data_IF_605580442214
#
_entry.id   IF_605580442214
#
_cell.length_a   1.000
_cell.length_b   1.000
_cell.length_c   1.000
_cell.angle_alpha   90.00
_cell.angle_beta   90.00
_cell.angle_gamma   90.00
#
_symmetry.space_group_name_H-M   'P 1'
#
loop_
_entity.id
_entity.type
_entity.pdbx_description
1 polymer ?
#
# COMPACT_ATOMS: atom_id res chain seq x y z
N UNK A 1 47.79 -24.19 -11.63
CA UNK A 1 46.48 -24.27 -11.09
C UNK A 1 45.78 -23.25 -10.08
N UNK A 2 44.33 -23.40 -10.91
CA UNK A 2 43.47 -22.06 -10.18
C UNK A 2 42.30 -23.13 -9.93
N UNK A 3 42.47 -22.81 -8.75
CA UNK A 3 40.75 -23.46 -8.23
C UNK A 3 39.84 -22.41 -8.38
N UNK A 4 38.80 -23.56 -8.77
CA UNK A 4 37.25 -22.71 -9.20
C UNK A 4 36.35 -22.97 -8.21
N UNK A 5 36.51 -22.16 -7.60
CA UNK A 5 35.06 -21.72 -6.32
C UNK A 5 34.12 -21.54 -7.09
N UNK A 6 32.71 -22.15 -7.64
CA UNK A 6 32.09 -21.96 -7.96
C UNK A 6 30.99 -21.74 -6.88
N UNK A 7 30.20 -20.16 -7.23
CA UNK A 7 29.91 -19.70 -6.04
C UNK A 7 27.76 -20.15 -6.51
N UNK A 8 27.13 -19.92 -5.95
CA UNK A 8 25.65 -20.63 -5.91
C UNK A 8 24.93 -19.76 -7.01
N UNK A 9 25.58 -19.17 -7.69
CA UNK A 9 24.82 -18.66 -9.12
C UNK A 9 25.34 -20.05 -10.66
N UNK A 10 24.21 -20.41 -11.13
CA UNK A 10 24.46 -21.01 -12.48
C UNK A 10 23.74 -20.34 -13.68
N UNK A 11 24.90 -20.05 -14.15
CA UNK A 11 24.69 -19.25 -15.51
C UNK A 11 24.34 -19.45 -16.22
N UNK A 12 23.79 -20.64 -16.91
CA UNK A 12 23.06 -21.60 -17.81
C UNK A 12 21.85 -21.79 -18.07
N UNK A 13 21.38 -21.26 -17.12
CA UNK A 13 19.55 -21.09 -16.34
C UNK A 13 19.41 -20.43 -15.77
N UNK A 14 19.88 -19.09 -15.68
CA UNK A 14 19.80 -17.58 -14.96
C UNK A 14 19.20 -17.62 -13.36
N UNK A 15 18.91 -19.00 -13.12
CA UNK A 15 18.21 -18.95 -11.61
C UNK A 15 19.32 -19.32 -10.44
N UNK A 16 19.20 -18.74 -9.49
CA UNK A 16 19.64 -18.54 -7.89
C UNK A 16 18.94 -20.19 -7.34
N UNK A 17 19.83 -21.33 -7.22
CA UNK A 17 19.61 -22.00 -6.09
C UNK A 17 19.94 -21.68 -4.77
N UNK A 18 19.09 -21.69 -4.29
CA UNK A 18 18.84 -21.98 -2.76
C UNK A 18 19.39 -23.02 -2.04
N UNK A 19 20.19 -23.35 -1.37
CA UNK A 19 20.58 -24.70 -1.05
C UNK A 19 19.51 -25.02 0.05
N UNK A 20 18.77 -26.61 -0.73
CA UNK A 20 17.47 -26.74 0.25
C UNK A 20 17.85 -27.22 1.26
N UNK A 21 18.99 -26.87 2.15
CA UNK A 21 19.25 -27.44 3.25
C UNK A 21 19.16 -26.01 4.14
N UNK A 22 19.00 -24.75 3.80
CA UNK A 22 19.18 -23.58 4.30
C UNK A 22 17.44 -22.94 4.68
N UNK A 23 16.73 -23.55 3.48
CA UNK A 23 15.25 -23.08 3.39
C UNK A 23 14.44 -24.56 4.36
N UNK A 24 15.12 -25.58 4.47
CA UNK A 24 14.68 -26.67 5.57
C UNK A 24 14.95 -26.05 7.01
N UNK A 25 16.07 -25.07 7.08
CA UNK A 25 16.02 -24.68 8.58
C UNK A 25 15.65 -23.29 8.79
N UNK A 26 15.23 -22.53 8.04
CA UNK A 26 14.16 -20.90 8.80
C UNK A 26 12.52 -21.52 8.80
N UNK A 27 12.15 -22.83 7.78
CA UNK A 27 11.05 -23.81 8.16
C UNK A 27 11.03 -24.19 9.60
N UNK A 28 12.38 -25.42 9.94
CA UNK A 28 12.18 -25.88 11.31
C UNK A 28 12.56 -24.95 12.37
N UNK A 29 13.12 -23.41 12.31
CA UNK A 29 12.96 -22.95 13.46
C UNK A 29 11.70 -22.02 13.64
N UNK A 30 10.84 -21.81 12.42
CA UNK A 30 9.33 -21.43 12.73
C UNK A 30 8.18 -22.35 13.20
N UNK A 31 8.78 -23.67 12.87
CA UNK A 31 8.07 -24.78 13.45
C UNK A 31 8.73 -25.12 14.64
N UNK A 32 9.55 -24.83 14.99
CA UNK A 32 9.56 -25.13 16.50
C UNK A 32 9.08 -23.94 17.40
N UNK A 33 8.76 -23.19 16.88
CA UNK A 33 8.09 -21.85 17.91
C UNK A 33 6.85 -22.38 18.11
N UNK A 34 6.17 -23.28 17.61
CA UNK A 34 4.81 -23.46 17.55
C UNK A 34 4.84 -24.79 18.21
N UNK A 35 5.46 -25.53 18.90
CA UNK A 35 5.56 -26.97 19.66
C UNK A 35 5.85 -27.25 20.80
N UNK A 36 6.42 -26.16 21.19
CA UNK A 36 6.47 -26.13 23.10
C UNK A 36 5.76 -25.33 23.50
N UNK A 37 4.69 -25.76 24.03
CA UNK A 37 3.76 -25.55 25.30
C UNK A 37 2.35 -26.65 24.85
N UNK A 38 2.50 -28.03 25.10
CA UNK A 38 1.24 -28.66 25.53
C UNK A 38 1.42 -29.55 26.56
N UNK A 39 0.97 -28.77 27.63
CA UNK A 39 0.63 -29.27 29.06
C UNK A 39 0.29 -28.13 30.04
N UNK A 40 -0.69 -27.51 30.23
CA UNK A 40 -1.46 -27.01 31.60
C UNK A 40 -2.41 -26.31 30.52
N UNK A 41 -3.28 -26.72 31.42
CA UNK A 41 -5.07 -25.88 30.88
C UNK A 41 -5.39 -24.82 31.27
N UNK A 42 -4.97 -23.86 30.18
CA UNK A 42 -4.45 -22.37 29.85
C UNK A 42 -5.46 -22.25 28.45
N UNK A 43 -6.09 -21.37 28.70
CA UNK A 43 -6.86 -20.56 27.08
C UNK A 43 -5.24 -20.40 26.34
N UNK A 44 -4.81 -21.08 25.44
CA UNK A 44 -3.74 -20.34 24.49
C UNK A 44 -4.35 -18.81 24.14
N UNK A 45 -4.18 -17.80 24.64
CA UNK A 45 -3.90 -16.69 24.14
C UNK A 45 -2.83 -16.68 22.91
N UNK A 46 -3.65 -16.89 22.15
CA UNK A 46 -1.97 -16.61 21.08
C UNK A 46 -1.57 -15.13 21.04
N UNK A 47 -0.03 -15.10 21.16
CA UNK A 47 0.61 -13.90 21.05
C UNK A 47 0.48 -13.67 19.75
N UNK A 48 -0.88 -12.83 19.00
CA UNK A 48 -0.56 -12.15 17.97
C UNK A 48 0.60 -11.44 17.88
N UNK A 49 1.22 -11.46 16.55
CA UNK A 49 2.63 -10.23 16.49
C UNK A 49 2.18 -8.74 16.82
N UNK A 50 2.42 -8.11 17.10
CA UNK A 50 2.46 -6.44 17.65
C UNK A 50 2.31 -6.07 16.09
N UNK A 51 1.50 -5.23 15.82
CA UNK A 51 1.72 -4.21 14.25
C UNK A 51 3.06 -4.28 13.61
N UNK A 52 3.71 -3.52 14.80
CA UNK A 52 5.06 -2.81 14.53
C UNK A 52 6.07 -4.38 14.15
N UNK A 53 5.75 -5.38 15.00
CA UNK A 53 6.67 -6.74 14.45
C UNK A 53 6.52 -7.05 12.84
N UNK A 54 5.63 -6.77 12.39
CA UNK A 54 4.95 -7.24 11.01
C UNK A 54 5.73 -6.03 10.13
N UNK A 55 5.73 -4.72 10.51
CA UNK A 55 6.34 -3.48 9.57
C UNK A 55 7.97 -3.83 9.87
N UNK A 56 8.71 -4.37 10.93
CA UNK A 56 9.92 -4.58 11.09
C UNK A 56 10.09 -6.26 10.00
N UNK A 57 9.20 -7.23 10.51
CA UNK A 57 9.61 -8.11 9.47
C UNK A 57 9.64 -8.00 7.72
N UNK A 58 8.55 -6.50 7.44
CA UNK A 58 8.65 -6.72 6.21
C UNK A 58 10.04 -5.97 5.52
N UNK A 59 10.54 -4.85 6.52
CA UNK A 59 11.73 -3.74 5.87
C UNK A 59 12.37 -4.73 6.13
N UNK A 60 12.83 -5.91 7.14
CA UNK A 60 13.80 -6.61 6.99
C UNK A 60 13.89 -7.76 6.08
N UNK A 61 13.31 -8.15 5.59
CA UNK A 61 12.70 -8.68 4.34
C UNK A 61 13.14 -8.17 3.28
N UNK A 62 12.94 -7.09 2.88
CA UNK A 62 13.63 -6.35 1.78
C UNK A 62 15.03 -5.65 1.81
N UNK A 63 15.45 -5.98 3.05
CA UNK A 63 16.62 -5.17 3.56
C UNK A 63 17.73 -5.90 2.99
N UNK A 64 17.20 -7.68 3.16
CA UNK A 64 18.07 -8.70 2.70
C UNK A 64 17.40 -9.01 1.16
N UNK A 65 16.78 -8.62 0.85
CA UNK A 65 16.43 -8.61 -0.75
C UNK A 65 17.07 -7.91 -1.97
N UNK A 66 17.12 -6.50 -1.41
CA UNK A 66 17.91 -5.30 -1.47
C UNK A 66 18.90 -4.38 -1.06
N UNK A 67 20.25 -5.25 -0.62
CA UNK A 67 20.19 -4.80 0.72
C UNK A 67 21.25 -3.30 0.39
N UNK A 68 21.02 -2.91 -0.89
CA UNK A 68 22.24 -1.49 -1.07
C UNK A 68 20.73 -0.23 -1.25
N UNK A 69 19.25 -0.68 -1.26
CA UNK A 69 18.33 0.19 -1.58
C UNK A 69 18.22 0.70 -0.07
N UNK A 70 18.58 2.59 -0.39
CA UNK A 70 17.58 2.90 1.23
C UNK A 70 16.34 2.68 1.33
N UNK A 71 16.02 3.16 2.54
CA UNK A 71 15.06 3.03 3.16
C UNK A 71 13.31 3.86 2.56
N UNK A 72 14.44 5.04 2.53
CA UNK A 72 13.71 6.20 1.61
C UNK A 72 13.07 5.84 0.65
N UNK A 73 13.81 4.88 -0.35
CA UNK A 73 13.42 5.15 -1.73
C UNK A 73 12.47 4.38 -2.30
N UNK A 74 11.76 3.73 -1.19
CA UNK A 74 10.27 2.92 -1.07
C UNK A 74 9.67 3.72 -1.74
N UNK A 75 9.58 5.12 -1.42
CA UNK A 75 8.18 5.99 -2.17
C UNK A 75 8.08 5.93 -3.26
N UNK A 76 9.23 5.56 -4.01
CA UNK A 76 9.42 5.44 -5.33
C UNK A 76 8.32 3.98 -6.01
N UNK A 77 7.93 2.94 -5.13
CA UNK A 77 7.96 2.07 -5.67
C UNK A 77 8.52 0.91 -6.60
N UNK A 78 7.75 0.94 -7.57
CA UNK A 78 9.07 -0.21 -8.86
C UNK A 78 9.78 0.36 -9.01
N UNK A 79 10.02 1.97 -9.40
CA UNK A 79 11.17 2.59 -9.63
C UNK A 79 12.10 2.88 -8.44
N UNK A 80 12.02 2.29 -7.20
CA UNK A 80 13.04 2.28 -6.33
C UNK A 80 14.17 1.25 -6.91
N UNK A 81 13.54 0.32 -7.56
CA UNK A 81 14.51 -0.86 -8.39
C UNK A 81 14.68 -1.39 -9.26
N UNK A 82 13.77 -0.76 -10.61
CA UNK A 82 13.52 -0.98 -11.80
C UNK A 82 14.28 0.56 -12.66
N UNK A 83 15.95 0.83 -12.23
CA UNK A 83 16.62 1.82 -12.98
C UNK A 83 15.78 2.33 -14.16
N UNK A 84 15.43 1.56 -15.22
CA UNK A 84 15.55 2.15 -16.65
C UNK A 84 13.63 2.49 -16.61
N UNK A 85 12.68 1.63 -15.90
CA UNK A 85 11.46 2.48 -15.32
C UNK A 85 11.51 3.68 -14.83
N UNK A 86 13.11 4.03 -13.65
CA UNK A 86 13.18 5.50 -13.36
C UNK A 86 13.31 6.32 -14.23
N UNK A 87 14.40 5.75 -15.01
CA UNK A 87 14.62 7.12 -15.68
C UNK A 87 13.60 7.91 -16.71
N UNK A 88 12.71 6.66 -17.58
CA UNK A 88 11.64 7.09 -18.00
C UNK A 88 10.43 8.17 -17.16
N UNK A 89 9.99 7.42 -15.89
CA UNK A 89 9.30 8.20 -15.06
C UNK A 89 10.07 9.83 -14.66
N UNK A 90 11.45 10.04 -14.73
CA UNK A 90 11.74 11.30 -14.18
C UNK A 90 11.42 12.07 -15.56
N UNK A 91 11.70 11.31 -16.91
CA UNK A 91 11.22 12.70 -17.89
C UNK A 91 9.64 12.56 -17.57
N UNK A 92 8.77 11.90 -17.25
CA UNK A 92 7.48 12.67 -17.46
C UNK A 92 7.15 13.05 -15.75
N UNK A 93 7.61 13.25 -15.06
CA UNK A 93 7.58 14.19 -13.81
C UNK A 93 7.95 15.60 -14.07
N UNK A 94 8.84 15.67 -15.48
CA UNK A 94 9.31 17.22 -16.04
C UNK A 94 8.27 17.93 -16.49
N UNK A 95 6.78 16.97 -16.62
CA UNK A 95 5.64 17.62 -17.02
C UNK A 95 4.37 16.38 -16.53
N UNK A 96 3.90 16.10 -15.49
CA UNK A 96 3.32 15.02 -15.10
C UNK A 96 1.79 15.06 -15.23
N UNK A 97 1.36 14.30 -15.92
CA UNK A 97 -0.07 14.16 -16.70
C UNK A 97 -0.91 14.05 -15.68
N UNK A 98 -0.68 13.96 -14.54
CA UNK A 98 -1.41 14.30 -13.56
C UNK A 98 -1.80 16.36 -12.49
N UNK A 99 -1.06 16.59 -13.42
CA UNK A 99 -0.50 18.17 -12.95
C UNK A 99 -2.51 18.82 -13.09
N UNK A 100 -2.83 19.07 -14.36
CA UNK A 100 -4.45 19.30 -14.60
C UNK A 100 -5.68 18.56 -13.02
N UNK A 101 -5.15 17.71 -12.89
CA UNK A 101 -6.15 16.81 -11.97
C UNK A 101 -5.83 17.52 -10.74
N UNK A 102 -4.38 18.16 -10.18
CA UNK A 102 -4.10 18.84 -8.95
C UNK A 102 -4.83 20.21 -9.21
N UNK A 103 -5.00 21.01 -10.48
CA UNK A 103 -5.66 22.48 -10.59
C UNK A 103 -7.58 21.92 -10.11
N UNK A 104 -7.76 21.07 -10.84
CA UNK A 104 -9.07 20.66 -10.87
C UNK A 104 -9.40 20.43 -8.98
N UNK A 105 -9.03 19.53 -8.79
CA UNK A 105 -9.11 19.61 -7.36
C UNK A 105 -9.13 20.87 -6.25
N UNK A 106 -8.04 21.43 -6.60
CA UNK A 106 -7.56 22.98 -5.60
C UNK A 106 -9.27 23.49 -6.31
N UNK A 107 -9.75 23.76 -7.34
CA UNK A 107 -10.72 24.56 -7.35
C UNK A 107 -12.15 23.93 -7.12
N UNK A 108 -12.25 22.51 -6.55
CA UNK A 108 -13.47 21.94 -5.84
C UNK A 108 -13.12 21.79 -4.43
N UNK A 109 -11.84 22.13 -4.17
CA UNK A 109 -11.61 22.44 -2.56
C UNK A 109 -11.90 23.75 -1.86
N UNK A 110 -12.07 24.83 -2.29
CA UNK A 110 -12.15 26.20 -3.13
C UNK A 110 -13.80 26.47 -3.06
N UNK A 111 -13.97 25.42 -4.08
CA UNK A 111 -15.80 25.99 -4.38
C UNK A 111 -16.88 25.89 -3.27
N UNK A 112 -17.68 26.06 -3.11
CA UNK A 112 -18.58 26.25 -1.69
C UNK A 112 -19.39 25.02 -2.15
N UNK A 113 -19.65 24.50 -1.28
CA UNK A 113 -21.30 23.32 -1.31
C UNK A 113 -22.56 24.32 -1.36
N UNK A 114 -23.46 23.46 -2.13
CA UNK A 114 -25.11 24.19 -2.24
C UNK A 114 -25.42 25.09 -0.57
N UNK A 115 -24.77 24.66 0.21
CA UNK A 115 -25.35 25.56 1.57
C UNK A 115 -24.19 26.20 1.78
N UNK A 116 -23.56 26.99 1.16
CA UNK A 116 -22.56 28.15 1.71
C UNK A 116 -21.30 27.31 2.36
N UNK A 117 -20.92 26.69 2.52
CA UNK A 117 -19.58 25.67 3.38
C UNK A 117 -19.01 25.11 2.27
N UNK A 118 -17.38 25.00 2.64
CA UNK A 118 -16.45 24.15 1.78
C UNK A 118 -15.87 23.08 2.44
N UNK A 119 -14.84 22.25 2.13
CA UNK A 119 -14.06 21.10 2.63
C UNK A 119 -13.26 22.02 3.73
N UNK A 120 -13.28 23.06 3.64
CA UNK A 120 -12.28 23.61 5.18
C UNK A 120 -12.87 23.34 6.19
N UNK A 121 -14.34 23.44 5.96
CA UNK A 121 -15.50 23.32 7.13
C UNK A 121 -15.76 21.91 7.73
N UNK A 122 -15.05 20.80 7.07
CA UNK A 122 -14.91 18.93 7.16
C UNK A 122 -13.47 19.11 7.45
N UNK A 123 -12.53 19.67 7.57
CA UNK A 123 -10.87 20.11 7.11
C UNK A 123 -10.39 21.05 7.96
N UNK A 124 -10.58 21.03 8.77
CA UNK A 124 -9.91 22.68 9.72
C UNK A 124 -8.35 23.07 9.48
N UNK A 125 -8.07 21.66 9.34
CA UNK A 125 -6.23 21.70 8.92
C UNK A 125 -5.85 22.34 7.93
N UNK A 126 -6.86 22.37 6.79
CA UNK A 126 -6.69 22.92 5.05
C UNK A 126 -6.44 21.27 4.50
N UNK A 127 -5.73 21.51 3.57
CA UNK A 127 -4.95 20.10 2.20
C UNK A 127 -4.94 19.43 2.43
N UNK A 128 -3.33 19.67 3.32
CA UNK A 128 -1.97 19.18 4.09
C UNK A 128 -2.56 18.37 4.94
N UNK A 129 -3.54 16.68 4.44
CA UNK A 129 -4.14 15.91 5.43
C UNK A 129 -3.47 14.67 4.82
N UNK A 130 -3.39 14.42 3.65
CA UNK A 130 -2.95 12.81 3.45
C UNK A 130 -2.14 11.94 4.19
N UNK A 131 -1.59 12.60 5.21
CA UNK A 131 -0.95 12.04 5.76
C UNK A 131 -1.67 11.31 7.38
N UNK A 132 -2.76 12.23 7.58
CA UNK A 132 -3.39 11.29 8.35
C UNK A 132 -4.28 10.32 8.34
N UNK A 133 -4.19 9.82 7.20
CA UNK A 133 -4.96 8.42 6.70
C UNK A 133 -4.33 7.29 6.07
N UNK A 134 -4.76 6.31 6.16
CA UNK A 134 -6.07 5.79 6.89
C UNK A 134 -5.35 5.97 8.14
N UNK A 135 -6.98 6.10 8.72
CA UNK A 135 -6.63 6.23 10.36
C UNK A 135 -8.07 5.10 10.89
N UNK A 136 -7.95 4.53 12.45
CA UNK A 136 -9.24 4.23 12.91
C UNK A 136 -9.81 5.01 13.33
N UNK A 137 -11.49 5.40 12.77
CA UNK A 137 -12.15 6.36 13.88
C UNK A 137 -12.80 5.20 14.73
N UNK A 138 -12.77 6.03 15.92
CA UNK A 138 -13.45 5.01 17.46
C UNK A 138 -14.84 5.10 17.23
N UNK A 139 -15.43 6.22 17.33
CA UNK A 139 -16.97 6.44 17.13
C UNK A 139 -17.72 5.44 15.73
N UNK A 140 -17.11 5.54 14.58
CA UNK A 140 -18.00 4.93 13.64
C UNK A 140 -17.45 3.15 14.21
N UNK A 141 -16.35 3.07 14.06
CA UNK A 141 -15.88 1.75 14.29
C UNK A 141 -15.27 1.04 13.21
N UNK A 142 -14.54 1.71 12.53
CA UNK A 142 -14.42 1.48 11.53
C UNK A 142 -12.87 2.26 10.79
N UNK A 143 -12.16 1.68 9.57
CA UNK A 143 -10.85 2.41 9.19
C UNK A 143 -11.55 3.28 8.37
N UNK A 144 -10.98 5.04 8.37
CA UNK A 144 -11.40 5.64 7.74
C UNK A 144 -10.27 5.98 6.85
N UNK A 145 -10.33 6.11 5.59
CA UNK A 145 -9.67 6.52 4.46
C UNK A 145 -9.82 7.91 3.80
N UNK A 146 -9.06 8.60 3.81
CA UNK A 146 -9.15 9.73 3.12
C UNK A 146 -10.29 10.00 1.72
N UNK A 147 -10.37 9.31 0.98
CA UNK A 147 -12.23 9.28 -0.34
C UNK A 147 -13.03 9.11 0.54
N UNK A 148 -13.24 8.24 1.57
CA UNK A 148 -14.51 7.99 2.30
C UNK A 148 -14.68 9.20 3.51
N UNK A 149 -14.02 9.78 4.05
CA UNK A 149 -13.81 11.16 4.93
C UNK A 149 -14.40 12.03 3.41
N UNK A 150 -13.97 12.11 2.53
CA UNK A 150 -14.15 13.24 1.40
C UNK A 150 -15.80 13.11 1.31
N UNK A 151 -16.21 12.05 1.23
CA UNK A 151 -17.67 11.88 0.43
C UNK A 151 -18.89 11.83 1.84
N UNK A 152 -18.00 11.26 2.76
CA UNK A 152 -18.79 11.86 4.52
C UNK A 152 -19.52 13.51 4.40
N UNK A 153 -18.30 14.26 3.80
CA UNK A 153 -17.92 15.94 4.22
C UNK A 153 -19.02 15.95 3.34
N UNK A 154 -19.48 15.42 1.96
CA UNK A 154 -19.93 16.09 1.29
C UNK A 154 -21.59 15.80 1.15
N UNK A 155 -21.63 14.48 1.88
CA UNK A 155 -23.10 13.70 2.51
C UNK A 155 -23.48 14.83 3.50
N UNK A 156 -22.86 14.83 4.44
CA UNK A 156 -23.19 16.05 5.49
C UNK A 156 -23.67 17.33 5.25
N UNK A 157 -22.93 17.75 3.87
CA UNK A 157 -23.01 19.45 3.31
C UNK A 157 -24.24 19.13 2.72
N UNK A 158 -25.29 17.87 2.44
CA UNK A 158 -26.22 17.48 1.19
C UNK A 158 -26.02 17.57 -0.34
N UNK A 159 -24.99 17.05 -0.59
CA UNK A 159 -24.11 16.82 -1.79
C UNK A 159 -23.86 15.56 -1.94
N UNK A 160 -24.03 14.81 -3.63
CA UNK A 160 -24.16 13.53 -3.59
C UNK A 160 -22.25 13.13 -3.56
N UNK A 161 -22.50 12.01 -2.91
CA UNK A 161 -21.22 11.50 -2.98
C UNK A 161 -20.38 11.24 -4.36
N UNK A 162 -19.10 11.23 -4.92
CA UNK A 162 -18.45 10.72 -6.01
C UNK A 162 -18.14 9.26 -5.62
N UNK A 163 -18.01 9.08 -6.95
CA UNK A 163 -17.16 7.56 -7.35
C UNK A 163 -15.90 7.27 -6.70
N UNK A 164 -15.98 6.38 -6.29
CA UNK A 164 -14.77 6.41 -5.62
C UNK A 164 -13.14 5.66 -5.90
N UNK A 165 -13.35 5.45 -7.74
CA UNK A 165 -12.17 4.65 -8.22
C UNK A 165 -12.07 5.93 -9.62
N UNK A 166 -12.33 6.24 -9.35
CA UNK A 166 -12.19 7.46 -10.87
C UNK A 166 -12.91 8.49 -10.63
N UNK A 167 -12.61 9.75 -11.65
CA UNK A 167 -13.48 10.83 -11.95
C UNK A 167 -12.63 12.19 -10.86
N UNK A 168 -13.93 13.17 -10.42
CA UNK A 168 -13.83 13.78 -9.30
C UNK A 168 -12.86 13.32 -7.69
N UNK A 169 -13.17 12.44 -7.63
CA UNK A 169 -13.12 11.81 -6.26
C UNK A 169 -10.97 12.07 -6.78
N UNK A 170 -11.10 11.61 -7.41
CA UNK A 170 -9.35 11.72 -7.87
C UNK A 170 -8.69 13.10 -8.13
N UNK A 171 -9.23 14.24 -8.69
CA UNK A 171 -9.27 15.43 -8.44
C UNK A 171 -8.88 16.10 -7.50
N UNK A 172 -9.95 15.72 -6.67
CA UNK A 172 -9.48 16.20 -4.82
C UNK A 172 -8.55 15.55 -4.07
N UNK A 173 -8.40 14.61 -4.30
CA UNK A 173 -7.22 13.46 -3.96
C UNK A 173 -5.86 13.96 -4.56
N UNK A 174 -5.82 14.25 -5.90
CA UNK A 174 -4.58 14.47 -6.11
C UNK A 174 -4.26 16.26 -5.54
N UNK A 175 -4.82 16.97 -5.20
CA UNK A 175 -4.51 18.16 -4.66
C UNK A 175 -3.97 18.05 -3.34
N UNK A 176 -5.05 17.19 -2.98
CA UNK A 176 -4.88 16.97 -1.19
C UNK A 176 -3.53 16.33 -1.18
N UNK A 177 -3.60 14.82 -2.05
CA UNK A 177 -1.88 14.58 -1.76
C UNK A 177 -0.72 15.56 -2.22
N UNK A 178 -0.78 16.29 -3.37
CA UNK A 178 0.68 17.44 -3.85
C UNK A 178 0.60 18.20 -2.60
N UNK A 179 -0.81 19.05 -1.78
CA UNK A 179 0.01 19.63 -0.86
C UNK A 179 0.58 19.06 0.03
N UNK A 180 0.18 17.85 0.66
CA UNK A 180 1.15 16.64 1.60
C UNK A 180 2.21 16.34 1.17
N UNK A 181 2.78 16.27 -0.08
CA UNK A 181 4.26 16.22 0.06
C UNK A 181 4.93 16.44 0.93
N UNK A 182 6.23 15.20 0.96
CA UNK A 182 7.22 15.47 2.32
C UNK A 182 6.65 15.15 3.70
N UNK A 183 5.40 15.27 3.64
CA UNK A 183 4.39 14.87 5.32
C UNK A 183 4.89 13.30 5.53
N UNK A 184 5.34 12.72 6.69
CA UNK A 184 5.70 11.50 6.55
C UNK A 184 4.39 10.77 7.79
N UNK A 185 3.94 9.30 6.79
CA UNK A 185 3.09 8.63 6.86
C UNK A 185 3.85 8.30 8.73
N UNK A 186 2.57 8.44 9.25
CA UNK A 186 2.34 7.92 10.83
C UNK A 186 0.91 7.21 10.98
N UNK A 187 0.45 6.15 10.65
CA UNK A 187 -0.77 5.55 11.02
C UNK A 187 -0.55 4.23 12.19
N UNK A 188 -1.56 4.90 13.26
CA UNK A 188 -1.52 3.91 14.35
C UNK A 188 -2.68 3.15 14.53
N UNK A 189 -2.49 1.87 15.39
CA UNK A 189 -3.08 0.79 15.33
C UNK A 189 -3.16 0.90 17.21
N UNK A 190 -4.48 1.66 17.52
CA UNK A 190 -4.53 2.03 18.70
C UNK A 190 -4.76 0.87 19.91
N UNK A 191 -4.02 0.76 20.85
CA UNK A 191 -4.53 -0.38 22.33
C UNK A 191 -5.20 -0.53 22.78
N UNK A 192 -5.91 0.23 22.47
CA UNK A 192 -7.24 0.86 23.84
C UNK A 192 -8.21 0.25 23.24
N UNK A 193 -8.29 0.14 21.61
CA UNK A 193 -9.43 -0.27 21.20
C UNK A 193 -8.97 -1.67 20.29
N UNK A 194 -9.68 -2.62 20.51
CA UNK A 194 -9.26 -4.39 19.51
C UNK A 194 -9.84 -4.53 19.00
N UNK A 195 -10.72 -3.41 18.42
CA UNK A 195 -11.60 -3.59 16.87
C UNK A 195 -11.04 -2.90 15.88
N UNK A 196 -9.49 -1.92 16.68
CA UNK A 196 -8.45 -1.29 15.40
C UNK A 196 -7.89 -2.16 15.23
N UNK A 197 -7.10 -3.06 15.99
CA UNK A 197 -6.17 -3.94 15.76
C UNK A 197 -6.75 -5.58 15.10
N UNK A 198 -8.51 -5.95 15.08
CA UNK A 198 -8.80 -6.80 14.57
C UNK A 198 -9.28 -6.41 12.99
N UNK A 199 -8.97 -5.21 12.98
CA UNK A 199 -9.18 -4.38 11.48
C UNK A 199 -7.77 -4.29 10.51
N UNK A 200 -6.88 -3.93 11.22
CA UNK A 200 -5.14 -4.36 11.28
C UNK A 200 -4.90 -5.50 10.37
N UNK A 201 -4.99 -6.44 11.29
CA UNK A 201 -5.41 -8.26 10.90
C UNK A 201 -6.28 -8.83 9.87
N UNK A 202 -6.89 -8.46 9.66
CA UNK A 202 -8.02 -8.48 8.67
C UNK A 202 -7.47 -8.04 7.74
N UNK A 203 -6.73 -6.43 7.65
CA UNK A 203 -5.82 -6.48 6.64
C UNK A 203 -4.90 -6.76 5.89
N UNK A 204 -3.85 -7.47 7.21
CA UNK A 204 -3.27 -8.71 6.40
C UNK A 204 -3.50 -9.84 6.45
N UNK A 205 -4.32 -10.72 6.85
CA UNK A 205 -4.96 -11.34 6.41
C UNK A 205 -5.46 -11.79 4.95
N UNK A 206 -5.98 -10.62 4.70
CA UNK A 206 -6.69 -10.63 3.43
C UNK A 206 -4.98 -9.85 2.25
N UNK A 207 -4.06 -9.47 2.61
CA UNK A 207 -2.86 -9.33 1.98
C UNK A 207 -2.34 -10.65 1.82
N UNK A 208 -2.29 -11.65 2.38
CA UNK A 208 -1.68 -12.88 2.68
C UNK A 208 -2.61 -14.07 1.86
N UNK A 209 -3.97 -13.66 1.81
CA UNK A 209 -4.89 -15.11 1.50
C UNK A 209 -4.83 -14.85 -0.04
N UNK A 210 -4.50 -16.12 -0.40
CA UNK A 210 -4.47 -16.51 -2.17
C UNK A 210 -5.81 -16.53 -2.77
N UNK A 211 -6.17 -16.23 -3.83
CA UNK A 211 -7.37 -15.83 -4.28
C UNK A 211 -7.42 -16.16 -5.90
N UNK A 212 -8.91 -16.47 -6.51
CA UNK A 212 -8.88 -16.34 -8.54
C UNK A 212 -8.44 -17.77 -8.59
N UNK A 213 -8.73 -17.62 -9.74
CA UNK A 213 -8.81 -18.80 -10.84
C UNK A 213 -6.90 -19.41 -10.49
N UNK A 214 -5.97 -18.53 -10.43
CA UNK A 214 -4.60 -18.50 -10.59
C UNK A 214 -3.99 -18.23 -9.25
N UNK A 215 -4.60 -17.92 -8.33
CA UNK A 215 -4.54 -19.10 -6.76
C UNK A 215 -3.21 -18.16 -6.04
N UNK A 216 -2.72 -16.37 -6.03
CA UNK A 216 -2.12 -15.54 -5.79
C UNK A 216 -2.64 -14.58 -4.76
N UNK A 217 -1.97 -13.93 -4.04
CA UNK A 217 -2.10 -13.03 -3.06
C UNK A 217 -1.79 -11.87 -3.14
N UNK A 218 -1.27 -10.88 -2.80
CA UNK A 218 -0.93 -9.63 -2.54
C UNK A 218 0.70 -10.05 -2.24
N UNK A 219 0.74 -10.69 -1.48
CA UNK A 219 2.45 -11.02 -0.98
C UNK A 219 3.20 -12.17 -2.10
N UNK A 220 2.11 -12.83 -2.88
CA UNK A 220 2.82 -13.66 -3.71
C UNK A 220 3.71 -12.81 -5.12
N UNK A 221 3.06 -11.71 -5.22
CA UNK A 221 4.30 -10.88 -5.82
C UNK A 221 5.08 -9.16 -5.25
N UNK A 222 4.05 -8.92 -4.24
CA UNK A 222 5.03 -7.72 -3.81
C UNK A 222 5.64 -7.94 -1.98
N UNK A 223 5.67 -9.65 -1.87
CA UNK A 223 6.76 -9.81 -0.71
C UNK A 223 7.68 -10.93 -1.49
N UNK A 224 7.48 -11.90 -1.85
CA UNK A 224 7.94 -13.11 -2.27
C UNK A 224 8.82 -12.64 -3.47
N UNK A 225 8.34 -12.21 -4.64
CA UNK A 225 8.44 -11.78 -6.02
C UNK A 225 8.67 -10.09 -6.01
N UNK A 226 9.16 -8.94 -5.34
CA UNK A 226 9.00 -7.59 -5.40
C UNK A 226 10.80 -7.86 -6.65
N UNK A 227 10.70 -7.10 -7.68
CA UNK A 227 11.52 -6.81 -8.49
C UNK A 227 11.81 -8.08 -9.63
N UNK A 228 10.64 -8.96 -10.02
CA UNK A 228 10.23 -10.01 -10.71
C UNK A 228 9.83 -9.05 -11.69
N UNK A 229 9.60 -9.38 -13.17
CA UNK A 229 9.02 -8.82 -14.28
C UNK A 229 7.90 -9.54 -14.84
N UNK A 230 6.33 -8.82 -14.63
CA UNK A 230 5.17 -9.54 -14.98
C UNK A 230 4.53 -8.44 -16.12
N UNK A 231 4.76 -9.07 -16.97
CA UNK A 231 4.48 -8.23 -18.80
C UNK A 231 5.49 -7.31 -18.90
N UNK A 232 4.92 -6.11 -18.68
CA UNK A 232 5.59 -4.73 -18.83
C UNK A 232 6.23 -4.11 -17.64
N UNK A 233 6.24 -4.70 -16.18
CA UNK A 233 5.77 -4.33 -15.61
C UNK A 233 6.11 -4.65 -14.27
N UNK A 234 7.40 -4.17 -13.60
CA UNK A 234 8.26 -4.77 -12.26
C UNK A 234 7.92 -4.48 -11.12
N UNK A 235 7.11 -5.79 -10.30
CA UNK A 235 6.38 -5.73 -9.23
C UNK A 235 7.04 -5.09 -7.99
N UNK A 236 6.72 -4.15 -7.56
CA UNK A 236 7.12 -3.62 -6.46
C UNK A 236 6.90 -3.84 -5.06
N UNK A 237 7.69 -3.35 -3.85
CA UNK A 237 8.09 -3.81 -2.86
C UNK A 237 6.58 -3.10 -2.02
N UNK A 238 5.79 -4.18 -0.96
CA UNK A 238 5.10 -3.52 -0.27
C UNK A 238 5.11 -2.31 0.54
N UNK A 239 5.73 -2.25 1.27
CA UNK A 239 6.64 -0.69 1.93
C UNK A 239 6.51 0.32 0.69
N UNK A 240 5.92 1.78 0.92
CA UNK A 240 6.12 2.50 0.09
C UNK A 240 4.51 2.48 -0.86
N UNK A 241 3.86 1.46 -0.93
CA UNK A 241 3.28 1.11 -1.93
C UNK A 241 2.01 2.44 -1.75
N UNK A 242 1.46 2.61 -0.17
CA UNK A 242 0.34 3.83 -0.31
C UNK A 242 0.87 5.18 -0.31
N UNK A 243 2.29 5.97 -0.60
CA UNK A 243 3.00 7.18 -0.68
C UNK A 243 2.44 7.54 -1.37
N UNK A 244 2.31 7.19 -2.89
CA UNK A 244 2.61 7.66 -4.24
C UNK A 244 0.76 7.82 -4.48
N UNK A 245 -0.16 7.47 -4.06
CA UNK A 245 -1.57 7.61 -4.20
C UNK A 245 -2.55 8.71 -4.35
N UNK A 246 -3.35 9.45 -5.21
CA UNK A 246 -3.19 8.98 -6.11
C UNK A 246 -2.70 9.17 -7.04
N UNK A 247 -2.46 7.81 -8.20
CA UNK A 247 -1.31 7.66 -9.51
C UNK A 247 -2.03 7.79 -10.38
N UNK A 248 -1.82 8.59 -12.12
CA UNK A 248 -1.92 8.47 -13.34
C UNK A 248 -1.44 7.10 -13.71
N UNK A 249 -1.89 6.29 -14.66
CA UNK A 249 -1.45 5.48 -14.83
C UNK A 249 -1.71 5.60 -16.79
N UNK A 250 -0.84 5.48 -17.74
CA UNK A 250 -0.53 5.21 -18.93
C UNK A 250 -1.82 4.55 -19.46
N UNK A 251 -1.86 3.41 -18.79
CA UNK A 251 -3.36 2.16 -19.37
C UNK A 251 -4.17 2.43 -18.82
N UNK A 252 -4.37 3.12 -18.03
CA UNK A 252 -5.92 4.21 -17.76
C UNK A 252 -6.32 4.97 -18.49
N UNK A 253 -5.23 5.95 -18.70
CA UNK A 253 -5.42 7.46 -19.46
C UNK A 253 -5.54 8.39 -18.39
N UNK A 254 -5.92 8.03 -17.31
CA UNK A 254 -6.33 8.99 -16.17
C UNK A 254 -5.54 8.27 -14.83
N UNK A 255 -5.93 9.55 -14.29
CA UNK A 255 -6.01 9.09 -12.37
C UNK A 255 -6.44 8.07 -11.87
N UNK A 256 -6.40 7.77 -11.01
CA UNK A 256 -7.12 6.29 -10.30
C UNK A 256 -6.36 6.27 -8.79
N UNK A 257 -7.42 5.99 -7.71
CA UNK A 257 -7.22 5.57 -6.66
C UNK A 257 -6.82 4.23 -5.95
N UNK A 258 -6.18 4.30 -4.94
CA UNK A 258 -5.92 3.05 -4.88
C UNK A 258 -6.27 1.82 -4.71
N UNK A 259 -7.71 1.99 -3.92
CA UNK A 259 -8.98 0.96 -4.40
C UNK A 259 -9.29 0.49 -6.02
N UNK A 260 -9.14 1.36 -6.63
CA UNK A 260 -9.32 0.93 -8.57
C UNK A 260 -8.10 0.26 -8.75
N UNK A 261 -6.79 0.07 -8.22
CA UNK A 261 -5.79 -0.41 -8.28
C UNK A 261 -5.78 -1.85 -7.55
N UNK A 262 -6.74 -2.04 -6.27
CA UNK A 262 -6.61 -3.13 -5.67
C UNK A 262 -7.52 -3.48 -6.68
N UNK A 263 -8.77 -3.72 -7.17
CA UNK A 263 -9.35 -4.07 -8.09
C UNK A 263 -8.85 -4.65 -9.21
N UNK A 264 -8.05 -4.14 -9.65
CA UNK A 264 -7.04 -4.33 -10.94
C UNK A 264 -6.01 -5.57 -10.68
N UNK A 265 -5.65 -5.27 -9.62
CA UNK A 265 -4.64 -6.62 -9.04
C UNK A 265 -5.60 -7.99 -8.70
N UNK A 266 -7.14 -7.84 -8.46
CA UNK A 266 -8.16 -8.94 -8.03
C UNK A 266 -8.27 -9.12 -9.36
N UNK A 267 -8.71 -8.47 -10.61
CA UNK A 267 -9.01 -9.04 -12.16
C UNK A 267 -7.70 -9.65 -12.33
N UNK A 268 -6.56 -8.99 -12.25
CA UNK A 268 -5.42 -10.04 -12.86
C UNK A 268 -5.32 -11.34 -12.40
N UNK A 269 -5.79 -11.77 -11.37
CA UNK A 269 -5.78 -12.63 -10.59
C UNK A 269 -6.66 -13.96 -11.04
N UNK A 270 -7.45 -13.15 -12.02
CA UNK A 270 -8.81 -13.26 -12.14
C UNK A 270 -10.19 -13.98 -10.61
N UNK A 271 -9.61 -12.93 -9.70
CA UNK A 271 -10.92 -12.56 -8.78
C UNK A 271 -11.73 -11.66 -8.79
N UNK A 272 -13.28 -11.95 -8.22
CA UNK A 272 -13.89 -10.67 -8.21
C UNK A 272 -13.41 -9.44 -7.79
N UNK A 273 -13.40 -8.39 -8.25
CA UNK A 273 -13.11 -7.29 -7.65
C UNK A 273 -14.15 -7.25 -6.35
N UNK A 274 -13.49 -6.45 -5.42
CA UNK A 274 -14.63 -6.03 -4.38
C UNK A 274 -14.92 -4.50 -4.56
N UNK A 275 -16.25 -4.24 -3.77
CA UNK A 275 -16.31 -2.90 -3.71
C UNK A 275 -14.94 -1.74 -3.04
N UNK A 276 -15.47 -0.89 -3.42
CA UNK A 276 -14.34 0.89 -3.58
C UNK A 276 -15.01 0.83 -2.14
N UNK A 277 -14.44 0.90 -0.95
CA UNK A 277 -14.62 1.20 0.62
C UNK A 277 -14.89 0.29 0.98
N UNK A 278 -15.36 -0.67 0.43
CA UNK A 278 -15.80 -1.85 1.33
C UNK A 278 -14.96 -2.43 2.37
N UNK A 279 -15.03 -2.81 3.70
CA UNK A 279 -13.91 -3.16 4.72
C UNK A 279 -12.75 -3.71 4.34
N UNK A 280 -12.85 -4.46 3.52
CA UNK A 280 -11.34 -5.62 3.20
C UNK A 280 -10.64 -4.67 2.57
N UNK A 281 -10.82 -3.57 1.49
CA UNK A 281 -10.50 -2.49 1.13
C UNK A 281 -9.93 -1.73 2.00
N UNK A 282 -10.48 -0.95 3.03
CA UNK A 282 -10.30 -0.31 3.76
C UNK A 282 -8.97 -0.66 4.87
N UNK A 283 -9.36 -2.05 5.01
CA UNK A 283 -8.59 -2.76 6.17
C UNK A 283 -7.38 -3.26 5.59
N UNK A 284 -7.04 -3.33 4.24
CA UNK A 284 -6.03 -3.73 3.32
C UNK A 284 -5.29 -2.19 3.24
N UNK A 285 -6.03 -1.41 2.64
CA UNK A 285 -5.19 0.31 3.17
C UNK A 285 -4.48 0.36 4.53
N UNK A 286 -4.98 -0.13 5.47
CA UNK A 286 -4.35 0.74 6.41
C UNK A 286 -3.26 -0.62 6.81
N UNK A 287 -3.46 -1.86 6.81
CA UNK A 287 -1.70 -2.66 7.07
C UNK A 287 -1.34 -2.08 5.83
N UNK A 288 -1.38 -1.71 4.96
CA UNK A 288 -0.42 -1.61 3.93
C UNK A 288 0.52 -0.30 4.39
N UNK A 289 -0.21 0.73 4.64
CA UNK A 289 0.18 2.25 5.02
C UNK A 289 0.75 1.94 5.86
N UNK A 290 0.62 1.13 6.96
CA UNK A 290 1.02 0.88 8.03
C UNK A 290 2.47 0.46 8.34
N UNK A 291 2.70 -0.53 7.12
CA UNK A 291 3.98 -0.86 6.77
C UNK A 291 4.85 0.25 6.05
N UNK A 292 4.53 1.48 5.29
CA UNK A 292 4.99 1.95 4.98
C UNK A 292 5.21 3.40 6.34
N UNK A 293 4.90 3.29 7.31
CA UNK A 293 5.45 4.82 8.55
C UNK A 293 6.89 4.60 8.72
N UNK A 294 6.71 5.97 8.67
CA UNK A 294 8.00 6.71 8.68
C UNK A 294 8.63 7.23 7.26
N UNK A 295 7.88 6.30 6.07
CA UNK A 295 8.10 7.38 4.61
C UNK A 295 7.15 8.65 4.56
N UNK A 296 7.81 9.07 3.47
CA UNK A 296 7.19 10.87 3.29
C UNK A 296 6.32 10.70 1.96
N UNK A 297 5.10 10.92 1.80
CA UNK A 297 4.55 11.31 0.97
C UNK A 297 5.08 11.59 -0.06
N UNK A 298 4.50 11.16 -1.62
CA UNK A 298 4.99 11.55 -2.99
C UNK A 298 4.16 11.82 -3.90
N UNK A 299 3.17 11.78 -3.46
CA UNK A 299 1.74 11.60 -4.46
C UNK A 299 1.11 13.46 -4.76
N UNK A 300 0.88 13.34 -5.80
CA UNK A 300 0.11 12.31 -6.70
C UNK A 300 1.73 11.65 -7.92
N UNK A 301 1.27 10.42 -8.23
CA UNK A 301 2.47 10.10 -9.16
C UNK A 301 2.21 9.77 -10.07
N UNK A 302 2.59 9.51 -11.46
CA UNK A 302 2.65 8.56 -12.76
C UNK A 302 3.40 7.12 -12.23
N UNK A 303 2.66 6.26 -13.10
CA UNK A 303 3.16 5.00 -13.33
C UNK A 303 2.70 4.76 -14.90
N UNK A 304 3.01 3.30 -15.46
CA UNK A 304 2.91 2.81 -16.51
C UNK A 304 1.56 2.13 -16.25
#
# INVERSE_FOLDING_TARGET
MWSNTSGPFDSSTGNYRIPMSETRMIMKNILKILTATALVGGVALGVQAAPEDDREAFVKAYKWKFPDLPREEYVNGAYAIDKVGRENWEAIEEFPPYEPFIDAGREMWETPFANGKTYKDCFPDGPVIAHKYPHWDKEQGLVMTLPLAINQCREANGEKPLKYKRGPITEILSYIAFESRGQVTNVEVPEDDPRALAAFEAGKKFYFTRRGQLNFSCASCHLQNPGMQVRTEILSPSVGHTTHWPVYRSKWGTVGTLHRRFSGCNENIRAKALEAQGEQYRNLEYFLTYLSNGLELNGPGARK
#
